data_IF_914578388233
#
_entry.id   IF_914578388233
#
_cell.length_a   1.000
_cell.length_b   1.000
_cell.length_c   1.000
_cell.angle_alpha   90.00
_cell.angle_beta   90.00
_cell.angle_gamma   90.00
#
_symmetry.space_group_name_H-M   'P 1'
#
loop_
_entity.id
_entity.type
_entity.pdbx_description
1 polymer ?
#
# COMPACT_ATOMS: atom_id res chain seq x y z
N UNK A 1 14.76 -16.49 6.35
CA UNK A 1 15.62 -14.94 6.50
C UNK A 1 14.47 -14.21 7.20
N UNK A 2 14.29 -13.85 8.60
CA UNK A 2 13.91 -13.59 9.53
C UNK A 2 13.89 -11.96 9.39
N UNK A 3 12.90 -11.58 8.38
CA UNK A 3 13.09 -10.08 8.25
C UNK A 3 12.41 -9.28 9.50
N UNK A 4 13.85 -8.34 9.69
CA UNK A 4 12.99 -7.77 11.13
C UNK A 4 12.28 -6.95 10.88
N UNK A 5 11.37 -6.90 11.48
CA UNK A 5 10.29 -6.23 11.75
C UNK A 5 10.49 -5.41 13.17
N UNK A 6 11.12 -3.91 13.35
CA UNK A 6 11.60 -3.65 14.66
C UNK A 6 10.45 -3.71 15.36
N UNK A 7 10.51 -4.30 16.36
CA UNK A 7 9.60 -5.10 17.45
C UNK A 7 9.37 -3.78 18.24
N UNK A 8 8.55 -3.04 18.10
CA UNK A 8 7.84 -1.79 18.61
C UNK A 8 8.50 -1.41 19.54
N UNK A 9 9.08 -0.18 18.89
CA UNK A 9 9.96 1.18 19.90
C UNK A 9 9.10 2.00 19.99
N UNK A 10 8.79 2.76 21.25
CA UNK A 10 7.80 4.03 21.27
C UNK A 10 8.14 4.91 20.90
N UNK A 11 7.32 5.26 20.10
CA UNK A 11 7.72 6.77 19.43
C UNK A 11 8.47 6.61 17.77
N UNK A 12 8.19 5.18 17.54
CA UNK A 12 9.25 4.73 16.48
C UNK A 12 8.34 4.15 15.19
N UNK A 13 8.21 4.33 14.21
CA UNK A 13 7.28 4.00 12.60
C UNK A 13 8.58 3.97 11.43
N UNK A 14 7.74 3.04 10.43
CA UNK A 14 8.30 1.98 9.40
C UNK A 14 7.25 2.86 8.29
N UNK A 15 8.64 4.05 7.77
CA UNK A 15 7.74 4.83 6.76
C UNK A 15 7.93 3.96 5.06
N UNK A 16 7.50 3.74 4.36
CA UNK A 16 7.30 3.32 2.96
C UNK A 16 6.69 4.26 2.13
N UNK A 17 7.66 4.71 1.19
CA UNK A 17 7.64 5.98 -0.48
C UNK A 17 7.41 4.64 -1.58
N UNK A 18 6.71 4.55 -2.09
CA UNK A 18 6.06 4.25 -3.60
C UNK A 18 5.91 4.74 -4.63
N UNK A 19 7.26 4.95 -5.91
CA UNK A 19 7.04 5.87 -6.91
C UNK A 19 6.97 5.13 -7.64
N UNK A 20 7.14 5.78 -9.54
CA UNK A 20 7.44 4.90 -10.62
C UNK A 20 8.72 5.43 -10.93
N UNK A 21 9.47 4.57 -11.15
CA UNK A 21 10.36 5.38 -12.74
C UNK A 21 9.50 4.57 -13.91
N UNK A 22 10.16 5.13 -15.14
CA UNK A 22 9.77 4.98 -16.96
C UNK A 22 9.14 2.83 -16.84
N UNK A 23 9.93 2.45 -16.02
CA UNK A 23 10.01 1.19 -16.57
C UNK A 23 9.39 0.18 -15.23
N UNK A 24 9.87 0.23 -14.04
CA UNK A 24 8.99 -0.17 -12.57
C UNK A 24 8.46 0.58 -11.74
N UNK A 25 7.42 -0.01 -10.42
CA UNK A 25 7.39 0.78 -9.13
C UNK A 25 8.71 0.80 -8.65
N UNK A 26 8.94 1.77 -7.74
CA UNK A 26 10.23 2.06 -7.13
C UNK A 26 9.57 1.95 -5.33
N UNK A 27 10.76 1.55 -4.80
CA UNK A 27 10.06 1.32 -2.59
C UNK A 27 11.38 1.93 -2.16
N UNK A 28 10.63 2.87 -1.69
CA UNK A 28 11.96 3.09 -0.50
C UNK A 28 11.38 3.30 1.22
N UNK A 29 12.07 2.60 1.92
CA UNK A 29 11.89 2.57 3.49
C UNK A 29 12.88 3.18 4.47
N UNK A 30 11.91 3.81 5.64
CA UNK A 30 12.62 4.67 6.07
C UNK A 30 12.22 4.40 7.44
N UNK A 31 12.80 3.76 8.94
CA UNK A 31 12.36 3.91 10.17
C UNK A 31 12.58 5.08 10.95
N UNK A 32 11.48 5.70 11.25
CA UNK A 32 11.63 6.93 11.77
C UNK A 32 11.59 7.04 13.12
N UNK A 33 12.42 7.15 13.80
CA UNK A 33 12.31 7.49 15.72
C UNK A 33 12.36 8.85 15.82
N UNK A 34 11.18 9.38 16.41
CA UNK A 34 10.93 10.64 17.10
C UNK A 34 11.43 11.16 17.65
N UNK A 35 12.26 10.46 18.83
CA UNK A 35 13.19 10.71 19.93
C UNK A 35 14.53 10.82 19.20
N UNK A 36 15.11 10.36 18.42
CA UNK A 36 16.50 10.07 17.57
C UNK A 36 16.46 10.19 16.22
N UNK A 37 16.29 11.36 15.45
CA UNK A 37 15.69 11.98 13.50
C UNK A 37 16.89 11.17 12.84
N UNK A 38 17.41 10.41 13.36
CA UNK A 38 18.94 9.93 12.25
C UNK A 38 18.42 9.06 11.08
N UNK A 39 16.82 8.32 10.84
CA UNK A 39 17.21 7.25 10.16
C UNK A 39 17.02 7.87 8.55
N UNK A 40 18.11 6.87 7.72
CA UNK A 40 18.10 7.16 6.67
C UNK A 40 17.20 6.29 5.45
N UNK A 41 16.91 6.79 3.99
CA UNK A 41 15.97 6.26 3.54
C UNK A 41 16.60 5.27 2.83
N UNK A 42 16.36 3.99 2.69
CA UNK A 42 16.55 2.75 1.80
C UNK A 42 15.96 2.37 0.72
N UNK A 43 16.96 2.46 -0.29
CA UNK A 43 15.82 2.06 -1.81
C UNK A 43 16.05 0.79 -2.10
N UNK A 44 14.88 0.31 -1.95
CA UNK A 44 14.19 -1.17 -2.35
C UNK A 44 15.21 -1.39 -3.73
N UNK A 45 16.63 -2.08 -3.82
CA UNK A 45 16.69 -2.46 -5.17
C UNK A 45 16.02 -3.66 -5.91
N UNK A 46 15.25 -3.41 -6.76
CA UNK A 46 14.45 -4.67 -7.50
C UNK A 46 15.16 -5.34 -8.46
N UNK A 47 15.97 -6.13 -7.96
CA UNK A 47 16.87 -7.52 -9.73
C UNK A 47 15.62 -7.90 -10.92
N UNK A 48 16.12 -7.51 -11.56
CA UNK A 48 15.29 -7.78 -13.09
C UNK A 48 14.28 -9.25 -13.34
N UNK A 49 15.43 -10.69 -12.34
CA UNK A 49 13.99 -11.54 -12.01
C UNK A 49 12.91 -11.90 -10.87
N UNK A 50 12.97 -11.01 -10.08
CA UNK A 50 12.56 -11.16 -9.00
C UNK A 50 10.83 -10.88 -9.32
N UNK A 51 10.33 -11.92 -8.22
CA UNK A 51 8.97 -12.09 -8.71
C UNK A 51 8.35 -11.51 -7.65
N UNK A 52 6.44 -11.22 -8.29
CA UNK A 52 6.18 -9.95 -7.65
C UNK A 52 6.38 -8.69 -7.65
N UNK A 53 6.87 -7.87 -7.86
CA UNK A 53 7.09 -6.96 -8.74
C UNK A 53 5.65 -6.12 -9.06
N UNK A 54 5.58 -4.65 -7.89
CA UNK A 54 4.32 -4.17 -8.44
C UNK A 54 4.86 -3.67 -10.07
N UNK A 55 4.03 -3.92 -10.83
CA UNK A 55 3.93 -2.78 -12.23
C UNK A 55 3.80 -1.84 -12.61
N UNK A 56 4.16 -1.39 -13.33
CA UNK A 56 4.65 -0.11 -13.97
C UNK A 56 3.37 0.66 -14.37
N UNK A 57 2.75 1.73 -13.58
CA UNK A 57 1.46 2.10 -13.88
C UNK A 57 1.07 3.65 -13.81
N UNK A 58 0.19 4.40 -14.52
CA UNK A 58 0.30 5.80 -14.56
C UNK A 58 0.06 6.25 -13.19
N UNK A 59 -0.37 5.39 -12.71
CA UNK A 59 -0.40 6.11 -10.83
C UNK A 59 -0.93 4.86 -10.35
N UNK A 60 -0.38 5.15 -9.11
CA UNK A 60 -0.40 4.06 -8.13
C UNK A 60 -0.59 5.08 -6.97
N UNK A 61 -1.77 4.48 -5.74
CA UNK A 61 -1.50 4.84 -4.64
C UNK A 61 -1.70 3.62 -3.51
N UNK A 62 -0.60 3.95 -2.27
CA UNK A 62 -0.58 3.01 -1.08
C UNK A 62 -1.44 3.81 0.03
N UNK A 63 -1.85 2.71 0.67
CA UNK A 63 -1.99 3.11 1.88
C UNK A 63 -1.73 1.61 3.20
N UNK A 64 -1.34 2.47 4.47
CA UNK A 64 -1.19 1.48 5.48
C UNK A 64 -2.49 0.79 5.74
N UNK A 65 -2.28 -0.59 5.67
CA UNK A 65 -3.31 -1.80 5.97
C UNK A 65 -2.47 -2.70 7.06
N UNK A 66 -3.81 -3.82 8.18
CA UNK A 66 -3.20 -4.06 9.37
C UNK A 66 -2.31 -5.26 9.19
N UNK A 67 -2.05 -5.89 8.20
CA UNK A 67 -1.22 -6.48 7.46
C UNK A 67 -0.21 -6.16 6.41
N UNK A 68 -0.08 -5.08 6.50
CA UNK A 68 0.92 -4.48 5.75
C UNK A 68 0.63 -3.17 5.21
N UNK A 69 0.87 -3.36 3.65
CA UNK A 69 0.29 -2.25 2.32
C UNK A 69 -0.58 -3.09 1.68
N UNK A 70 -1.85 -2.02 1.19
CA UNK A 70 -2.75 -1.70 0.10
C UNK A 70 -2.17 -0.99 -1.01
N UNK A 71 -2.09 -1.16 -2.00
CA UNK A 71 -2.43 -0.18 -3.07
C UNK A 71 -3.44 -0.17 -4.38
N UNK A 72 -4.09 0.93 -4.66
CA UNK A 72 -4.60 0.59 -5.91
C UNK A 72 -4.17 1.18 -7.31
N UNK A 73 -3.64 0.31 -8.29
CA UNK A 73 -3.21 0.95 -9.44
C UNK A 73 -4.50 1.50 -10.50
N UNK A 74 -3.69 2.32 -11.50
CA UNK A 74 -4.25 3.09 -12.55
C UNK A 74 -4.91 1.85 -13.43
N UNK A 75 -4.71 0.79 -13.39
CA UNK A 75 -5.10 -0.75 -13.84
C UNK A 75 -6.47 -0.70 -13.56
N UNK A 76 -6.91 -0.70 -12.52
CA UNK A 76 -8.25 -1.24 -11.68
C UNK A 76 -7.71 -1.98 -10.57
N UNK A 77 -6.53 -2.88 -10.66
CA UNK A 77 -6.39 -3.91 -9.62
C UNK A 77 -6.08 -3.29 -8.20
N UNK A 78 -6.34 -4.03 -7.71
CA UNK A 78 -5.91 -4.03 -5.92
C UNK A 78 -4.71 -5.09 -5.51
N UNK A 79 -3.78 -4.39 -5.10
CA UNK A 79 -2.32 -4.96 -4.58
C UNK A 79 -2.20 -4.92 -3.20
N UNK A 80 -2.19 -5.88 -2.44
CA UNK A 80 -1.66 -6.16 -1.10
C UNK A 80 0.05 -6.76 -1.18
N UNK A 81 0.40 -6.07 -0.38
CA UNK A 81 2.28 -6.02 0.35
C UNK A 81 2.10 -6.54 1.90
N UNK A 82 2.47 -7.83 2.13
CA UNK A 82 2.66 -7.82 3.41
C UNK A 82 4.05 -8.18 4.27
N UNK A 83 4.96 -8.15 2.82
CA UNK A 83 6.54 -7.58 3.37
C UNK A 83 6.84 -6.08 3.12
N UNK A 84 6.59 -5.34 3.87
CA UNK A 84 6.73 -4.15 3.96
C UNK A 84 7.39 -3.34 2.81
N UNK A 85 6.39 -3.93 1.45
CA UNK A 85 6.51 -3.53 0.12
C UNK A 85 7.70 -3.98 -0.31
N UNK A 86 8.36 -4.97 -0.22
CA UNK A 86 9.33 -5.98 -1.52
C UNK A 86 8.80 -6.41 -2.11
N UNK A 87 7.61 -7.38 -1.91
CA UNK A 87 6.77 -7.43 -3.24
C UNK A 87 5.19 -7.54 -2.70
N UNK A 88 4.70 -7.42 -3.79
CA UNK A 88 3.32 -6.91 -4.08
C UNK A 88 2.08 -8.25 -5.09
N UNK A 89 1.22 -8.60 -4.28
CA UNK A 89 0.21 -9.60 -5.32
C UNK A 89 -1.17 -8.97 -5.02
N UNK A 90 -1.37 -9.08 -6.56
CA UNK A 90 -2.99 -9.24 -6.84
C UNK A 90 -3.88 -9.41 -6.01
N UNK A 91 -4.91 -8.87 -5.31
CA UNK A 91 -5.77 -9.63 -4.64
C UNK A 91 -7.41 -9.18 -5.26
N UNK A 92 -7.77 -10.41 -5.76
CA UNK A 92 -8.55 -10.95 -6.99
C UNK A 92 -9.59 -10.85 -6.60
N UNK A 93 -10.05 -10.89 -5.31
CA UNK A 93 -11.15 -10.65 -4.40
C UNK A 93 -11.79 -9.33 -4.16
N UNK A 94 -10.71 -8.52 -4.16
CA UNK A 94 -10.93 -6.95 -4.40
C UNK A 94 -11.80 -6.55 -5.88
N UNK A 95 -12.91 -6.87 -6.17
CA UNK A 95 -13.72 -6.16 -7.60
C UNK A 95 -14.05 -4.43 -7.33
N UNK A 96 -12.91 -3.52 -8.25
CA UNK A 96 -13.79 -2.25 -8.25
C UNK A 96 -14.82 -2.37 -8.85
N UNK A 97 -15.94 -1.12 -8.37
CA UNK A 97 -16.76 -0.83 -9.05
C UNK A 97 -16.84 -0.71 -10.71
N UNK A 98 -17.83 -0.99 -11.06
CA UNK A 98 -17.66 -0.85 -12.84
C UNK A 98 -17.62 0.82 -12.92
N UNK A 99 -17.87 1.34 -12.53
CA UNK A 99 -17.23 2.67 -12.74
C UNK A 99 -16.29 3.31 -12.86
N UNK A 100 -15.25 2.83 -12.02
CA UNK A 100 -13.67 2.78 -11.79
C UNK A 100 -13.04 2.76 -12.80
N UNK A 101 -13.37 2.17 -13.44
CA UNK A 101 -12.83 2.05 -15.02
C UNK A 101 -12.54 2.93 -16.24
N UNK A 102 -13.50 4.05 -15.72
CA UNK A 102 -13.39 5.41 -16.86
C UNK A 102 -11.56 5.80 -16.68
N UNK A 103 -10.89 6.24 -17.82
CA UNK A 103 -9.90 6.84 -17.53
C UNK A 103 -9.81 8.13 -16.46
N UNK A 104 -8.62 8.81 -16.11
CA UNK A 104 -8.36 10.14 -15.50
C UNK A 104 -7.97 9.04 -13.89
N UNK A 105 -7.49 10.81 -13.22
CA UNK A 105 -6.92 10.47 -12.00
C UNK A 105 -7.36 9.88 -10.76
N UNK A 106 -6.97 9.86 -9.91
CA UNK A 106 -8.08 9.35 -8.74
C UNK A 106 -7.59 9.25 -6.99
N UNK A 107 -7.97 9.46 -5.90
CA UNK A 107 -7.92 9.58 -4.95
C UNK A 107 -7.89 7.89 -4.25
N UNK A 108 -7.27 7.79 -3.28
CA UNK A 108 -7.62 5.95 -2.34
C UNK A 108 -6.85 6.67 -1.19
N UNK A 109 -7.40 6.58 0.05
CA UNK A 109 -7.24 6.85 1.37
C UNK A 109 -7.85 5.17 1.96
N UNK A 110 -7.20 4.90 3.38
CA UNK A 110 -7.87 3.93 4.22
C UNK A 110 -7.88 4.87 5.74
N UNK A 111 -9.31 5.39 6.40
CA UNK A 111 -9.82 5.78 7.36
C UNK A 111 -9.44 5.05 9.03
N UNK A 112 -9.84 5.88 9.66
CA UNK A 112 -9.34 4.90 11.49
C UNK A 112 -10.16 3.67 11.36
N UNK A 113 -11.46 3.53 10.50
CA UNK A 113 -12.49 2.49 11.11
C UNK A 113 -12.35 1.41 9.91
N UNK A 114 -10.92 1.75 9.47
CA UNK A 114 -10.65 0.37 8.56
C UNK A 114 -11.41 0.93 7.22
N UNK A 115 -12.39 1.73 6.61
CA UNK A 115 -12.62 1.64 5.49
C UNK A 115 -11.75 2.37 4.39
N UNK A 116 -11.60 1.36 3.59
CA UNK A 116 -11.03 2.36 2.17
C UNK A 116 -11.94 3.24 1.70
N UNK A 117 -11.45 4.27 0.88
CA UNK A 117 -12.12 5.08 0.24
C UNK A 117 -11.69 5.50 -1.39
N UNK A 118 -12.36 5.30 -2.44
CA UNK A 118 -11.97 5.78 -3.61
C UNK A 118 -12.97 6.80 -4.08
N UNK A 119 -12.14 7.57 -4.57
CA UNK A 119 -12.49 9.13 -5.65
C UNK A 119 -12.31 9.09 -6.56
N UNK A 120 -12.91 8.93 -8.08
CA UNK A 120 -12.52 9.20 -9.28
C UNK A 120 -13.85 9.96 -10.10
N UNK A 121 -13.67 10.98 -10.81
CA UNK A 121 -14.44 11.52 -11.88
C UNK A 121 -15.86 11.40 -11.11
N UNK A 122 -15.92 12.59 -10.36
CA UNK A 122 -17.00 12.59 -9.22
C UNK A 122 -17.79 11.91 -8.43
N UNK A 123 -17.28 10.59 -8.74
CA UNK A 123 -18.13 9.27 -8.04
C UNK A 123 -16.77 8.77 -6.59
N UNK A 124 -17.56 8.87 -5.40
CA UNK A 124 -17.21 8.41 -3.87
C UNK A 124 -17.43 7.28 -3.83
N UNK A 125 -16.68 5.91 -3.28
CA UNK A 125 -17.23 4.67 -2.80
C UNK A 125 -16.52 4.12 -2.06
N UNK A 126 -16.90 3.51 -0.96
CA UNK A 126 -15.91 3.11 0.25
C UNK A 126 -16.77 1.19 0.46
N UNK A 127 -15.51 0.95 1.19
CA UNK A 127 -15.59 -0.89 0.96
C UNK A 127 -14.75 -0.54 2.49
N UNK A 128 -14.94 -1.74 2.92
CA UNK A 128 -13.85 -2.65 3.69
C UNK A 128 -13.81 -4.47 3.85
N UNK A 129 -12.51 -4.47 4.32
CA UNK A 129 -12.63 -6.06 4.47
C UNK A 129 -13.90 -6.38 5.62
N UNK A 130 -14.28 -7.73 5.47
CA UNK A 130 -15.00 -7.95 6.48
C UNK A 130 -14.35 -8.57 7.66
N UNK A 131 -13.09 -8.83 7.71
CA UNK A 131 -12.33 -9.47 8.94
C UNK A 131 -11.71 -7.96 9.34
N UNK A 132 -12.12 -6.63 8.99
CA UNK A 132 -12.02 -5.67 10.00
C UNK A 132 -13.61 -4.96 10.31
N UNK A 133 -14.26 -5.57 10.06
CA UNK A 133 -15.46 -5.44 10.57
C UNK A 133 -15.73 -6.50 11.62
N UNK A 134 -15.52 -6.91 12.34
CA UNK A 134 -15.90 -7.57 13.67
C UNK A 134 -15.43 -6.85 14.52
N UNK A 135 -16.46 -6.87 15.62
CA UNK A 135 -16.07 -6.55 17.11
C UNK A 135 -16.16 -7.52 17.70
N UNK A 136 -14.57 -7.25 18.17
CA UNK A 136 -14.19 -8.14 19.32
C UNK A 136 -14.88 -7.93 20.75
N UNK A 137 -16.35 -8.35 20.42
CA UNK A 137 -16.96 -8.57 21.89
C UNK A 137 -16.05 -9.14 23.00
N UNK A 138 -15.52 -8.63 23.56
CA UNK A 138 -14.69 -9.08 25.41
C UNK A 138 -15.47 -9.89 25.86
#
# INVERSE_FOLDING_TARGET
MNVAGVLSAKDVENVMLLGTNDTIATTWLRTVDYANEDGQWNYLEIENNKSGKMPWLDQVITCAADTGFVALGSNGKWYKSQDAGLTWKQDAMVVLPAKFASEGRFAFCRDKQHYYWIIRNGYVWRGRFNIDGWSKED
#
